data_IF_788178448017
#
_entry.id   IF_788178448017
#
_cell.length_a   1.000
_cell.length_b   1.000
_cell.length_c   1.000
_cell.angle_alpha   90.00
_cell.angle_beta   90.00
_cell.angle_gamma   90.00
#
_symmetry.space_group_name_H-M   'P 1'
#
loop_
_entity.id
_entity.type
_entity.pdbx_description
1 polymer ?
#
# COMPACT_ATOMS: atom_id res chain seq x y z
N UNK A 1 57.98 16.64 -10.07
CA UNK A 1 57.27 15.22 -9.28
C UNK A 1 56.49 15.43 -8.43
N UNK A 2 57.03 16.56 -7.45
CA UNK A 2 55.81 17.54 -6.44
C UNK A 2 54.36 17.28 -6.65
N UNK A 3 54.51 17.92 -7.93
CA UNK A 3 52.98 18.47 -8.00
C UNK A 3 51.89 17.31 -8.68
N UNK A 4 52.91 16.67 -9.61
CA UNK A 4 51.68 14.90 -9.85
C UNK A 4 51.66 13.89 -8.87
N UNK A 5 52.27 13.82 -7.77
CA UNK A 5 52.39 13.40 -6.72
C UNK A 5 50.82 13.70 -5.71
N UNK A 6 50.52 15.23 -5.94
CA UNK A 6 49.88 15.95 -5.41
C UNK A 6 48.09 15.43 -6.19
N UNK A 7 48.19 15.68 -7.55
CA UNK A 7 47.24 15.63 -8.42
C UNK A 7 46.76 14.26 -9.02
N UNK A 8 47.54 13.22 -8.01
CA UNK A 8 47.23 11.76 -7.95
C UNK A 8 45.60 11.49 -6.81
N UNK A 9 46.73 11.98 -5.65
CA UNK A 9 45.79 11.79 -4.38
C UNK A 9 44.78 12.64 -4.19
N UNK A 10 44.74 13.77 -5.26
CA UNK A 10 43.41 14.15 -5.37
C UNK A 10 42.47 13.79 -6.63
N UNK A 11 42.78 13.23 -7.21
CA UNK A 11 42.08 11.85 -8.16
C UNK A 11 42.00 10.52 -7.47
N UNK A 12 42.50 10.13 -6.48
CA UNK A 12 42.26 9.23 -5.53
C UNK A 12 41.09 9.09 -4.51
N UNK A 13 41.06 10.55 -3.96
CA UNK A 13 40.05 10.92 -3.23
C UNK A 13 38.34 10.98 -3.65
N UNK A 14 38.60 10.96 -5.01
CA UNK A 14 36.73 11.38 -5.63
C UNK A 14 36.67 10.07 -5.99
N UNK A 15 37.26 8.80 -5.97
CA UNK A 15 36.82 7.62 -5.84
C UNK A 15 35.78 6.72 -4.87
N UNK A 16 35.92 7.54 -3.68
CA UNK A 16 35.52 7.06 -2.61
C UNK A 16 34.44 7.84 -2.02
N UNK A 17 33.57 8.60 -3.32
CA UNK A 17 31.67 9.00 -2.69
C UNK A 17 31.03 7.61 -3.60
N UNK A 18 30.99 6.63 -2.60
CA UNK A 18 29.96 5.72 -2.54
C UNK A 18 28.40 6.56 -2.69
N UNK A 19 27.86 6.88 -3.75
CA UNK A 19 26.88 7.27 -3.53
C UNK A 19 25.80 6.08 -3.01
N UNK A 20 25.47 6.74 -1.82
CA UNK A 20 24.42 6.27 -0.86
C UNK A 20 23.46 5.75 -1.97
N UNK A 21 23.25 4.29 -2.28
CA UNK A 21 22.42 4.17 -3.51
C UNK A 21 20.73 3.88 -2.00
N UNK A 22 19.88 5.05 -2.28
CA UNK A 22 18.74 5.12 -1.47
C UNK A 22 18.09 3.40 -1.38
N UNK A 23 17.53 3.15 -0.47
CA UNK A 23 16.78 1.95 0.16
C UNK A 23 15.42 1.64 0.80
N UNK A 24 14.79 0.82 0.36
CA UNK A 24 13.57 1.07 1.37
C UNK A 24 13.89 0.43 2.51
N UNK A 25 13.31 0.30 3.77
CA UNK A 25 14.02 -0.26 4.89
C UNK A 25 14.14 -1.32 5.02
N UNK A 26 14.56 -2.38 5.36
CA UNK A 26 14.61 -4.02 5.72
C UNK A 26 13.49 -4.74 6.07
N UNK A 27 12.63 -3.77 7.17
CA UNK A 27 11.02 -4.16 7.64
C UNK A 27 10.66 -2.98 8.08
N UNK A 28 9.52 -2.88 7.76
CA UNK A 28 8.39 -1.89 8.20
C UNK A 28 7.22 -2.53 8.55
N UNK A 29 6.52 -2.37 9.60
CA UNK A 29 5.13 -2.54 10.14
C UNK A 29 4.62 -1.72 10.87
N UNK A 30 2.96 -1.71 11.13
CA UNK A 30 2.12 -0.67 11.33
C UNK A 30 0.36 -1.40 11.86
N UNK A 31 -0.12 0.19 12.07
CA UNK A 31 -1.78 -0.15 11.62
C UNK A 31 -1.91 1.18 10.82
N UNK A 32 -2.96 0.68 10.05
CA UNK A 32 -3.20 2.37 9.29
C UNK A 32 -4.64 1.83 9.52
N UNK A 33 -5.62 3.05 8.98
CA UNK A 33 -7.04 3.50 8.66
C UNK A 33 -7.24 4.18 7.73
N UNK A 34 -8.23 4.35 7.34
CA UNK A 34 -8.95 5.09 6.28
C UNK A 34 -10.67 5.09 6.02
N UNK A 35 -11.27 5.75 5.32
CA UNK A 35 -12.80 5.89 4.92
C UNK A 35 -13.06 4.14 5.09
N UNK A 36 -12.01 3.96 3.92
CA UNK A 36 -12.58 1.85 3.45
C UNK A 36 -12.29 1.27 4.26
N UNK A 37 -11.97 1.09 5.42
CA UNK A 37 -11.63 0.17 6.50
C UNK A 37 -9.97 0.71 7.21
N UNK A 38 -9.93 -0.59 8.15
CA UNK A 38 -8.42 -0.74 9.55
C UNK A 38 -7.68 -1.78 8.99
N UNK A 39 -6.30 -1.49 9.06
CA UNK A 39 -5.39 -2.54 8.21
C UNK A 39 -4.45 -2.53 9.47
N UNK A 40 -3.49 -3.94 9.53
CA UNK A 40 -2.20 -3.85 10.17
C UNK A 40 -1.51 -4.67 8.96
N UNK A 41 -0.48 -4.18 9.01
CA UNK A 41 0.91 -4.21 7.53
C UNK A 41 2.41 -4.66 8.34
N UNK A 42 2.75 -5.80 7.48
CA UNK A 42 4.53 -5.65 7.38
C UNK A 42 4.85 -5.35 5.76
N UNK A 43 5.81 -4.46 5.49
CA UNK A 43 6.51 -4.50 4.62
C UNK A 43 8.24 -4.55 4.58
N UNK A 44 8.40 -5.89 3.71
CA UNK A 44 10.37 -6.67 3.80
C UNK A 44 10.47 -6.36 2.52
N UNK A 45 11.56 -5.50 2.43
CA UNK A 45 12.42 -5.14 1.71
C UNK A 45 12.90 -7.01 0.79
N UNK A 46 12.55 -6.75 -0.87
CA UNK A 46 12.89 -7.51 -1.44
C UNK A 46 14.47 -6.69 -2.65
N UNK A 47 14.33 -5.76 -2.93
CA UNK A 47 15.50 -5.02 -3.50
C UNK A 47 15.73 -3.20 -2.59
N UNK A 48 16.07 -2.97 -3.47
CA UNK A 48 16.60 -1.39 -3.15
C UNK A 48 15.73 -0.40 -3.02
N UNK A 49 14.44 -0.76 -3.97
CA UNK A 49 13.27 -0.26 -4.42
C UNK A 49 12.23 -0.98 -4.08
N UNK A 50 12.01 -2.04 -4.18
CA UNK A 50 11.31 -3.08 -3.77
C UNK A 50 11.06 -3.47 -2.40
N UNK A 51 9.88 -3.36 -2.17
CA UNK A 51 9.35 -4.02 -1.17
C UNK A 51 8.00 -4.68 -1.20
N UNK A 52 7.76 -6.10 -0.52
CA UNK A 52 6.80 -6.98 -0.66
C UNK A 52 6.31 -6.73 0.47
N UNK A 53 4.93 -5.79 0.67
CA UNK A 53 3.65 -5.51 1.48
C UNK A 53 2.63 -6.55 1.93
N UNK A 54 2.29 -7.52 3.44
CA UNK A 54 1.11 -8.29 3.72
C UNK A 54 0.76 -7.27 4.34
N UNK A 55 -1.14 -7.41 4.54
CA UNK A 55 -1.53 -6.70 4.97
C UNK A 55 -2.84 -7.57 5.81
N UNK A 56 -3.65 -7.55 6.64
CA UNK A 56 -4.69 -7.98 7.21
C UNK A 56 -5.51 -6.97 7.91
N UNK A 57 -6.51 -6.82 7.78
CA UNK A 57 -7.85 -6.11 8.10
C UNK A 57 -8.90 -6.43 8.06
N UNK A 58 -9.97 -5.22 7.33
CA UNK A 58 -11.27 -5.07 7.72
C UNK A 58 -11.27 -3.89 6.44
N UNK A 59 -12.33 -4.29 5.74
CA UNK A 59 -12.19 -3.21 4.26
C UNK A 59 -13.76 -3.10 4.41
N UNK A 60 -14.09 -2.04 4.50
CA UNK A 60 -15.84 -1.41 4.75
C UNK A 60 -16.17 -0.86 3.35
N UNK A 61 -17.19 -1.04 3.83
CA UNK A 61 -18.42 -0.81 2.11
C UNK A 61 -19.47 0.41 3.08
N UNK A 62 -19.81 1.37 2.41
CA UNK A 62 -20.98 2.61 2.28
C UNK A 62 -21.90 2.39 1.47
N UNK A 63 -22.95 2.17 1.82
CA UNK A 63 -24.48 2.74 1.13
C UNK A 63 -25.55 3.46 1.75
N UNK A 64 -25.92 4.29 1.14
CA UNK A 64 -27.40 5.17 1.24
C UNK A 64 -27.98 5.67 0.05
N UNK A 65 -29.31 6.53 0.82
CA UNK A 65 -29.80 7.07 -0.32
C UNK A 65 -31.16 7.00 -0.63
N UNK A 66 -32.23 7.52 -0.95
CA UNK A 66 -33.64 7.56 -1.37
C UNK A 66 -34.20 6.24 -1.26
N UNK A 67 -33.55 4.80 -1.78
CA UNK A 67 -33.95 4.28 -2.35
C UNK A 67 -33.70 2.91 -0.66
N UNK A 68 -33.18 3.32 0.28
CA UNK A 68 -32.46 2.69 1.48
C UNK A 68 -33.45 3.59 2.74
N UNK A 69 -34.20 2.31 3.62
CA UNK A 69 -34.38 2.67 5.23
C UNK A 69 -33.56 3.66 5.65
N UNK A 70 -32.42 3.23 5.71
CA UNK A 70 -31.17 4.01 6.22
C UNK A 70 -30.17 4.06 5.84
N UNK A 71 -29.05 4.70 5.98
CA UNK A 71 -27.43 4.42 5.58
C UNK A 71 -26.88 3.66 6.02
N UNK A 72 -26.18 2.49 5.52
CA UNK A 72 -25.77 1.54 5.70
C UNK A 72 -24.38 1.19 5.42
N UNK A 73 -23.76 0.70 6.34
CA UNK A 73 -22.34 0.30 6.46
C UNK A 73 -21.75 -1.21 6.32
N UNK A 74 -21.02 -1.91 5.81
CA UNK A 74 -20.56 -3.70 6.33
C UNK A 74 -18.89 -2.96 6.16
N UNK A 75 -18.45 -4.21 7.15
CA UNK A 75 -16.91 -4.52 6.99
C UNK A 75 -16.49 -5.98 6.84
N UNK A 76 -15.66 -6.13 6.44
CA UNK A 76 -15.89 -7.51 6.23
C UNK A 76 -14.04 -7.86 6.15
N UNK A 77 -13.44 -8.98 6.68
CA UNK A 77 -12.48 -9.62 6.64
C UNK A 77 -10.89 -9.21 5.08
N UNK A 78 -10.40 -8.66 5.32
CA UNK A 78 -9.07 -8.99 4.18
C UNK A 78 -7.85 -9.38 4.22
N UNK A 79 -7.63 -9.91 3.21
CA UNK A 79 -5.86 -10.29 3.04
C UNK A 79 -4.89 -9.52 1.87
N UNK A 80 -3.90 -8.90 1.81
CA UNK A 80 -3.63 -8.46 0.80
C UNK A 80 -2.02 -8.72 0.91
N UNK A 81 -1.58 -9.01 -0.69
CA UNK A 81 0.06 -8.76 -1.20
C UNK A 81 0.17 -7.50 -1.86
N UNK A 82 0.82 -6.58 -1.98
CA UNK A 82 1.12 -6.27 -2.60
C UNK A 82 2.92 -5.30 -2.97
N UNK A 83 3.31 -6.02 -3.78
CA UNK A 83 4.65 -5.47 -4.54
C UNK A 83 4.73 -4.22 -4.57
N UNK A 84 5.58 -3.21 -3.95
CA UNK A 84 5.53 -2.52 -3.93
C UNK A 84 6.68 -1.32 -4.67
N UNK A 85 7.54 -0.51 -5.68
CA UNK A 85 8.05 -0.12 -6.37
C UNK A 85 8.37 0.81 -6.15
N UNK A 86 9.28 1.47 -4.76
CA UNK A 86 9.25 3.24 -4.57
C UNK A 86 10.57 3.32 -5.74
N UNK A 87 10.08 4.09 -6.66
CA UNK A 87 10.70 4.40 -8.15
C UNK A 87 11.95 5.60 -7.41
N UNK A 88 11.24 6.60 -6.95
CA UNK A 88 11.60 7.99 -6.61
C UNK A 88 12.76 7.78 -5.86
N UNK A 89 13.25 7.11 -4.71
CA UNK A 89 13.86 6.81 -3.53
C UNK A 89 14.99 7.77 -3.78
N UNK A 90 16.11 7.01 -5.20
CA UNK A 90 17.38 7.79 -5.04
C UNK A 90 17.00 9.76 -5.32
N UNK A 91 15.98 10.42 -6.72
CA UNK A 91 15.40 11.58 -6.01
C UNK A 91 15.08 12.19 -5.00
N UNK A 92 14.59 11.51 -4.51
CA UNK A 92 14.29 12.00 -2.89
C UNK A 92 15.71 12.41 -1.78
N UNK A 93 16.38 10.94 -1.66
CA UNK A 93 17.86 11.57 -1.28
C UNK A 93 18.86 12.72 -2.06
N UNK A 94 19.12 12.36 -3.00
CA UNK A 94 19.61 13.86 -3.63
C UNK A 94 18.96 15.09 -3.34
N UNK A 95 17.42 15.57 -3.09
CA UNK A 95 16.73 16.76 -2.29
C UNK A 95 17.25 16.46 -1.07
N UNK A 96 17.68 16.29 -0.61
CA UNK A 96 17.47 15.63 0.61
C UNK A 96 16.22 15.66 1.81
N UNK A 97 15.59 15.09 0.75
CA UNK A 97 14.10 14.63 1.39
C UNK A 97 14.08 13.31 2.31
N UNK A 98 12.77 13.23 3.06
CA UNK A 98 13.23 12.03 3.98
C UNK A 98 12.66 10.91 3.01
N UNK A 99 13.65 9.79 3.65
CA UNK A 99 12.60 8.36 2.93
C UNK A 99 12.41 7.36 3.85
N UNK A 100 12.84 7.51 5.23
CA UNK A 100 12.39 6.96 6.27
C UNK A 100 10.97 6.21 6.28
N UNK A 101 10.97 5.07 6.99
CA UNK A 101 9.35 4.47 6.88
C UNK A 101 8.57 4.29 5.01
N UNK A 102 10.18 4.10 4.32
CA UNK A 102 9.68 3.33 2.61
C UNK A 102 8.84 5.07 2.58
N UNK A 103 9.09 6.37 2.95
CA UNK A 103 8.70 7.69 2.41
C UNK A 103 8.82 7.81 0.93
N UNK A 104 8.31 7.51 -0.03
CA UNK A 104 8.75 7.59 -1.53
C UNK A 104 7.34 7.45 -2.67
N UNK A 105 7.10 7.91 -3.73
CA UNK A 105 6.21 7.45 -4.75
C UNK A 105 5.98 5.83 -5.14
N UNK A 106 5.37 5.66 -5.16
CA UNK A 106 5.68 3.95 -5.73
C UNK A 106 4.38 3.65 -6.59
N UNK A 107 4.41 2.41 -7.49
CA UNK A 107 3.36 1.47 -7.94
C UNK A 107 3.54 0.33 -7.24
N UNK A 108 2.18 -0.15 -7.60
CA UNK A 108 2.11 -1.61 -6.92
C UNK A 108 0.66 -2.03 -7.47
N UNK A 109 1.26 -3.77 -7.53
CA UNK A 109 -0.14 -4.34 -7.87
C UNK A 109 -0.65 -4.75 -6.86
N UNK A 110 -1.78 -4.40 -6.25
CA UNK A 110 -2.37 -4.73 -5.49
C UNK A 110 -3.28 -6.03 -5.39
N UNK A 111 -3.01 -7.02 -4.97
CA UNK A 111 -4.36 -8.26 -4.62
C UNK A 111 -4.87 -8.58 -3.42
N UNK A 112 -5.65 -8.70 -3.76
CA UNK A 112 -6.70 -8.64 -1.90
C UNK A 112 -7.58 -9.86 -2.24
N UNK A 113 -7.76 -10.20 -1.20
CA UNK A 113 -8.73 -11.27 -1.30
C UNK A 113 -9.47 -11.74 0.15
N UNK A 114 -11.07 -11.06 -0.33
CA UNK A 114 -12.35 -10.67 0.76
C UNK A 114 -12.85 -11.77 1.18
N UNK A 115 -12.84 -11.98 2.49
CA UNK A 115 -13.28 -13.29 3.09
C UNK A 115 -14.62 -13.08 3.41
N UNK A 116 -15.86 -14.08 3.22
CA UNK A 116 -17.28 -14.28 4.06
C UNK A 116 -17.05 -14.97 5.14
N UNK A 117 -16.19 -14.81 6.31
CA UNK A 117 -16.30 -15.55 7.01
C UNK A 117 -16.83 -14.90 8.52
N UNK A 118 -17.44 -13.11 8.51
CA UNK A 118 -18.15 -13.11 9.17
C UNK A 118 -18.48 -11.57 8.80
N UNK A 119 -19.47 -10.54 8.50
CA UNK A 119 -19.67 -9.44 8.75
C UNK A 119 -20.20 -8.60 9.46
N UNK A 120 -19.37 -7.44 9.54
CA UNK A 120 -19.83 -6.40 10.85
C UNK A 120 -20.74 -5.60 10.05
N UNK A 121 -22.18 -5.27 10.44
CA UNK A 121 -22.98 -4.19 9.47
C UNK A 121 -23.86 -3.40 10.70
N UNK A 122 -24.61 -3.05 10.44
CA UNK A 122 -25.74 -2.44 11.13
C UNK A 122 -27.38 -2.94 10.46
N UNK A 123 -27.19 -2.99 9.28
CA UNK A 123 -28.08 -3.89 8.59
C UNK A 123 -28.05 -5.38 9.17
N UNK A 124 -29.43 -6.28 9.28
CA UNK A 124 -29.13 -7.92 9.67
C UNK A 124 -29.30 -8.40 8.09
N UNK A 125 -29.12 -9.81 8.53
CA UNK A 125 -28.41 -10.77 7.06
C UNK A 125 -28.07 -10.26 6.49
N UNK A 126 -27.10 -9.54 6.33
CA UNK A 126 -26.08 -8.77 5.13
C UNK A 126 -25.30 -10.30 4.88
N UNK A 127 -25.16 -10.81 3.58
CA UNK A 127 -24.69 -11.78 2.93
C UNK A 127 -23.57 -10.60 2.35
N UNK A 128 -22.16 -11.86 2.10
CA UNK A 128 -21.16 -11.22 1.58
C UNK A 128 -20.66 -12.24 0.14
N UNK A 129 -20.30 -12.68 -0.28
CA UNK A 129 -19.67 -13.31 -1.18
C UNK A 129 -18.11 -13.10 -1.50
N UNK A 130 -16.90 -13.98 -1.00
CA UNK A 130 -15.99 -14.21 -1.23
C UNK A 130 -15.32 -13.42 -2.53
N UNK A 131 -14.32 -12.93 -2.53
CA UNK A 131 -13.72 -11.91 -3.92
C UNK A 131 -12.41 -11.80 -3.84
N UNK A 132 -12.01 -11.70 -5.28
CA UNK A 132 -10.16 -11.16 -5.03
C UNK A 132 -10.42 -10.32 -6.21
N UNK A 133 -9.49 -9.26 -6.00
CA UNK A 133 -9.08 -8.38 -6.60
C UNK A 133 -7.65 -7.97 -7.17
N UNK A 134 -7.44 -7.71 -8.40
CA UNK A 134 -5.90 -7.38 -9.15
C UNK A 134 -6.49 -5.84 -9.28
N UNK A 135 -5.44 -4.94 -9.07
CA UNK A 135 -5.62 -3.67 -9.15
C UNK A 135 -4.24 -3.01 -9.34
N UNK A 136 -3.37 -2.66 -10.48
CA UNK A 136 -2.54 -1.71 -10.36
C UNK A 136 -2.90 -0.18 -10.08
N UNK A 137 -1.71 0.03 -8.76
CA UNK A 137 -1.93 1.06 -8.44
C UNK A 137 -0.79 2.09 -8.11
N UNK A 138 -1.01 3.50 -8.25
CA UNK A 138 -0.16 4.51 -7.95
C UNK A 138 0.15 5.02 -6.58
N UNK A 139 0.47 5.11 -5.76
CA UNK A 139 0.39 5.78 -4.51
C UNK A 139 1.93 6.57 -4.35
N UNK A 140 1.06 7.62 -2.90
CA UNK A 140 2.16 8.45 -2.09
C UNK A 140 2.32 7.95 -0.98
N UNK A 141 3.25 7.97 0.06
CA UNK A 141 3.38 7.36 0.97
C UNK A 141 4.45 8.77 1.97
N UNK A 142 4.29 9.20 2.91
CA UNK A 142 5.02 10.20 3.62
C UNK A 142 4.90 9.78 5.29
N UNK A 143 5.99 9.90 6.04
CA UNK A 143 6.18 10.22 6.99
C UNK A 143 5.46 11.72 7.59
N UNK A 144 4.86 11.36 8.70
CA UNK A 144 4.56 12.44 9.76
C UNK A 144 5.69 12.56 10.94
N UNK A 145 6.21 13.17 11.37
CA UNK A 145 7.01 13.04 12.78
C UNK A 145 8.03 11.52 12.28
N UNK A 146 7.44 10.98 13.42
CA UNK A 146 8.75 9.78 13.45
C UNK A 146 8.07 8.32 13.27
N UNK A 147 6.26 8.34 13.23
CA UNK A 147 5.79 6.96 13.69
C UNK A 147 4.57 7.05 12.92
N UNK A 148 3.48 8.18 12.67
CA UNK A 148 2.95 8.32 12.10
C UNK A 148 3.19 8.75 10.38
N UNK A 149 2.26 8.09 9.52
CA UNK A 149 2.49 7.95 8.11
C UNK A 149 0.97 8.70 7.28
N UNK A 150 0.71 8.66 6.23
CA UNK A 150 -0.36 9.05 5.57
C UNK A 150 0.24 8.38 3.98
N UNK A 151 -0.49 8.30 3.40
CA UNK A 151 -0.93 7.01 2.15
C UNK A 151 -1.91 7.75 1.16
N UNK A 152 -2.07 8.03 -0.04
CA UNK A 152 -2.45 8.52 -0.86
C UNK A 152 -2.51 7.88 -2.46
N UNK A 153 -3.36 7.18 -2.81
CA UNK A 153 -3.09 6.69 -4.56
C UNK A 153 -4.25 6.41 -4.71
N UNK A 154 -4.16 5.88 -6.46
CA UNK A 154 -5.53 5.59 -7.38
C UNK A 154 -4.93 4.56 -7.85
N UNK A 155 -5.93 3.84 -8.07
CA UNK A 155 -5.67 2.26 -9.37
C UNK A 155 -7.09 1.96 -10.05
N UNK A 156 -6.84 1.59 -11.10
CA UNK A 156 -8.46 0.49 -11.68
C UNK A 156 -7.61 -0.53 -11.82
N UNK A 157 -8.51 -1.75 -11.87
CA UNK A 157 -8.30 -3.12 -12.19
C UNK A 157 -9.72 -4.00 -12.16
N UNK A 158 -9.08 -5.16 -11.53
CA UNK A 158 -10.34 -6.32 -12.08
C UNK A 158 -10.58 -6.72 -10.75
N UNK A 159 -11.99 -6.98 -10.22
CA UNK A 159 -12.57 -7.44 -9.41
C UNK A 159 -13.32 -9.02 -9.76
N UNK A 160 -13.06 -9.55 -9.11
CA UNK A 160 -14.37 -10.98 -9.44
C UNK A 160 -14.78 -11.57 -7.97
N UNK A 161 -16.31 -11.81 -8.15
CA UNK A 161 -16.90 -12.25 -7.17
C UNK A 161 -17.41 -13.48 -7.55
N UNK A 162 -17.25 -14.40 -6.17
CA UNK A 162 -17.86 -15.77 -6.05
C UNK A 162 -19.02 -16.16 -5.66
N UNK A 163 -20.21 -14.59 -6.52
CA UNK A 163 -21.37 -14.88 -6.22
C UNK A 163 -22.10 -15.94 -5.59
N UNK A 164 -21.67 -17.28 -6.81
CA UNK A 164 -22.51 -18.24 -6.87
C UNK A 164 -22.46 -18.76 -5.68
N UNK A 165 -21.33 -18.85 -4.62
CA UNK A 165 -21.32 -19.18 -3.26
C UNK A 165 -22.49 -19.04 -2.01
N UNK A 166 -23.06 -17.57 -2.48
CA UNK A 166 -24.22 -17.17 -2.02
C UNK A 166 -25.28 -17.34 -2.04
N UNK A 167 -25.58 -18.27 -3.32
CA UNK A 167 -26.87 -18.39 -4.11
C UNK A 167 -27.03 -17.32 -5.30
N UNK A 168 -26.69 -16.81 -5.93
CA UNK A 168 -26.67 -16.42 -7.31
C UNK A 168 -26.40 -17.37 -8.46
N UNK A 169 -27.09 -17.12 -9.58
CA UNK A 169 -26.95 -18.13 -10.69
C UNK A 169 -25.33 -17.98 -11.43
N UNK A 170 -24.78 -16.67 -11.28
CA UNK A 170 -23.43 -16.96 -11.64
C UNK A 170 -22.49 -16.05 -10.81
N UNK A 171 -21.01 -16.31 -11.23
CA UNK A 171 -19.73 -15.38 -10.26
C UNK A 171 -20.26 -14.22 -11.60
N UNK A 172 -19.81 -12.90 -10.47
CA UNK A 172 -19.43 -11.27 -11.10
C UNK A 172 -17.81 -11.06 -11.01
N UNK A 173 -17.97 -11.04 -12.96
CA UNK A 173 -16.65 -10.19 -12.94
C UNK A 173 -17.13 -8.52 -13.14
N UNK A 174 -16.34 -7.54 -12.41
CA UNK A 174 -16.31 -6.51 -13.02
C UNK A 174 -15.09 -5.28 -12.31
N UNK A 175 -14.97 -4.10 -13.36
CA UNK A 175 -13.83 -3.23 -13.10
C UNK A 175 -13.89 -2.90 -11.33
N UNK A 176 -12.45 -2.55 -10.98
CA UNK A 176 -12.45 -2.06 -9.45
C UNK A 176 -11.67 -0.93 -9.14
N UNK A 177 -12.13 0.28 -8.68
CA UNK A 177 -11.30 1.09 -8.00
C UNK A 177 -11.16 0.88 -7.34
N UNK A 178 -9.26 1.47 -6.75
CA UNK A 178 -8.75 1.90 -5.31
C UNK A 178 -8.56 3.34 -5.42
N UNK A 179 -8.93 3.51 -4.27
CA UNK A 179 -9.24 4.86 -3.98
C UNK A 179 -8.16 4.98 -2.16
N UNK A 180 -7.02 4.82 -2.67
CA UNK A 180 -6.46 4.65 -1.23
C UNK A 180 -5.92 6.19 -0.76
N UNK A 181 -6.77 6.21 0.66
CA UNK A 181 -6.73 7.27 1.71
C UNK A 181 -6.46 6.85 3.01
N UNK A 182 -5.17 7.16 3.47
CA UNK A 182 -5.12 6.13 4.54
C UNK A 182 -4.15 6.88 5.57
N UNK A 183 -3.86 6.72 6.96
CA UNK A 183 -3.09 7.16 8.25
C UNK A 183 -2.74 5.94 8.94
N UNK A 184 -1.66 5.83 9.37
CA UNK A 184 -1.57 4.95 10.41
C UNK A 184 0.36 5.20 10.86
N UNK A 185 -0.02 4.32 12.21
CA UNK A 185 0.98 4.62 12.92
C UNK A 185 2.43 3.50 12.26
N UNK A 186 3.41 3.85 12.92
CA UNK A 186 4.35 2.74 12.37
C UNK A 186 4.89 2.49 13.81
N UNK A 187 5.34 1.11 14.06
CA UNK A 187 6.24 0.56 15.12
C UNK A 187 7.49 1.14 14.92
#
# INVERSE_FOLDING_TARGET
MRKLLLTLTFCGLTLIAKSQTASVEQSTYGIQTGVLGIWAHKETKLSNQIALRAEIGMDAGFWGGSFYPENGYLMTPVIRLEPRWYYNLNKRVSKSRNISGNSGNFLTLQTSYNLNWFVISNYDNVEVADQISIIPTWGIRRNIGNHFTYETGIGIGYRYIFAKSVGYLENIGEAALNLHLRIGYRF
#
